data_IF_363258219211
#
_entry.id   IF_363258219211
#
_cell.length_a   1.000
_cell.length_b   1.000
_cell.length_c   1.000
_cell.angle_alpha   90.00
_cell.angle_beta   90.00
_cell.angle_gamma   90.00
#
_symmetry.space_group_name_H-M   'P 1'
#
loop_
_entity.id
_entity.type
_entity.pdbx_description
1 polymer ?
#
# COMPACT_ATOMS: atom_id res chain seq x y z
N UNK A 1 -5.62 -22.28 4.35
CA UNK A 1 -5.19 -23.75 3.19
C UNK A 1 -4.88 -22.30 1.89
N UNK A 2 -4.15 -23.30 1.12
CA UNK A 2 -3.70 -22.00 -0.11
C UNK A 2 -4.67 -23.35 -1.50
N UNK A 3 -5.48 -22.81 -1.84
CA UNK A 3 -6.15 -23.39 -3.16
C UNK A 3 -5.82 -23.53 -4.66
N UNK A 4 -4.69 -22.19 -4.79
CA UNK A 4 -4.04 -21.86 -5.68
C UNK A 4 -3.40 -23.14 -6.58
N UNK A 5 -2.52 -23.86 -5.44
CA UNK A 5 -1.49 -24.90 -6.65
C UNK A 5 -2.80 -26.10 -6.49
N UNK A 6 -3.81 -25.83 -6.39
CA UNK A 6 -4.57 -27.48 -6.09
C UNK A 6 -5.16 -27.26 -7.25
N UNK A 7 -5.31 -26.38 -8.28
CA UNK A 7 -5.51 -26.08 -9.88
C UNK A 7 -4.83 -26.86 -10.99
N UNK A 8 -5.43 -27.78 -11.60
CA UNK A 8 -5.28 -28.87 -12.73
C UNK A 8 -4.23 -28.36 -13.97
N UNK A 9 -5.15 -26.74 -14.08
CA UNK A 9 -4.93 -26.27 -15.54
C UNK A 9 -4.01 -24.70 -14.79
N UNK A 10 -2.62 -24.33 -15.34
CA UNK A 10 -1.87 -23.20 -14.83
C UNK A 10 -2.76 -22.14 -14.84
N UNK A 11 -2.41 -21.52 -14.23
CA UNK A 11 -3.13 -19.89 -14.61
C UNK A 11 -2.77 -19.12 -15.83
N UNK A 12 -3.17 -18.55 -16.44
CA UNK A 12 -2.20 -17.56 -17.23
C UNK A 12 -1.93 -16.16 -16.54
N UNK A 13 -0.92 -15.97 -17.61
CA UNK A 13 0.11 -14.68 -16.99
C UNK A 13 -0.89 -13.53 -16.94
N UNK A 14 -0.49 -12.03 -16.00
CA UNK A 14 -1.66 -11.32 -16.06
C UNK A 14 -2.95 -11.83 -15.45
N UNK A 15 -3.68 -12.88 -14.99
CA UNK A 15 -4.73 -12.98 -14.68
C UNK A 15 -4.34 -12.89 -12.99
N UNK A 16 -5.55 -12.49 -12.34
CA UNK A 16 -6.04 -12.56 -10.91
C UNK A 16 -5.33 -13.23 -10.01
N UNK A 17 -5.38 -14.79 -10.60
CA UNK A 17 -5.08 -16.00 -10.08
C UNK A 17 -3.25 -16.71 -10.11
N UNK A 18 -2.91 -15.74 -10.82
CA UNK A 18 -1.12 -15.88 -10.85
C UNK A 18 -0.67 -15.45 -9.53
N UNK A 19 0.18 -16.44 -9.16
CA UNK A 19 1.02 -15.70 -8.06
C UNK A 19 1.39 -14.60 -7.64
N UNK A 20 2.04 -13.55 -9.16
CA UNK A 20 2.48 -12.49 -8.84
C UNK A 20 1.97 -11.25 -8.16
N UNK A 21 0.48 -11.29 -8.76
CA UNK A 21 -0.10 -10.60 -8.70
C UNK A 21 -1.04 -10.61 -7.29
N UNK A 22 -1.13 -12.40 -6.49
CA UNK A 22 -1.85 -12.59 -5.49
C UNK A 22 -0.88 -11.80 -3.96
N UNK A 23 0.40 -11.97 -4.67
CA UNK A 23 1.38 -12.18 -3.33
C UNK A 23 1.70 -10.37 -3.55
N UNK A 24 1.62 -9.91 -4.34
CA UNK A 24 1.67 -8.91 -3.94
C UNK A 24 0.03 -7.97 -3.93
N UNK A 25 -0.80 -8.26 -4.11
CA UNK A 25 -2.01 -8.04 -3.22
C UNK A 25 -2.32 -8.16 -1.76
N UNK A 26 -1.07 -9.39 -1.38
CA UNK A 26 -1.22 -9.38 0.15
C UNK A 26 -0.42 -8.64 0.43
N UNK A 27 0.97 -8.15 -0.27
CA UNK A 27 1.60 -7.40 0.80
C UNK A 27 1.86 -5.62 0.48
N UNK A 28 0.88 -5.72 -0.50
CA UNK A 28 -0.19 -4.30 -0.56
C UNK A 28 -1.21 -4.27 0.59
N UNK A 29 -1.60 -5.01 0.59
CA UNK A 29 -2.98 -4.89 1.65
C UNK A 29 -2.68 -4.42 3.46
N UNK A 30 -0.96 -5.82 3.55
CA UNK A 30 -0.23 -5.35 4.84
C UNK A 30 0.10 -3.90 5.03
N UNK A 31 0.84 -3.37 3.82
CA UNK A 31 1.24 -2.04 3.60
C UNK A 31 0.25 -0.93 4.02
N UNK A 32 -1.02 -1.37 3.45
CA UNK A 32 -2.48 -0.37 3.95
C UNK A 32 -2.81 -0.19 4.82
N UNK A 33 -2.63 -1.59 5.54
CA UNK A 33 -3.11 -1.42 6.85
C UNK A 33 -1.94 -0.74 7.88
N UNK A 34 -0.71 -0.82 7.28
CA UNK A 34 0.45 -0.83 8.27
C UNK A 34 0.30 1.12 8.33
N UNK A 35 0.09 1.87 7.12
CA UNK A 35 -0.29 3.19 7.21
C UNK A 35 -1.38 4.00 8.22
N UNK A 36 -2.12 2.74 8.43
CA UNK A 36 -3.31 3.39 9.08
C UNK A 36 -2.65 3.30 11.03
N UNK A 37 -1.83 2.09 10.99
CA UNK A 37 -0.81 1.59 12.44
C UNK A 37 0.01 3.38 12.78
N UNK A 38 0.85 3.42 11.25
CA UNK A 38 1.52 4.84 11.40
C UNK A 38 0.72 5.51 12.05
N UNK A 39 -0.77 6.34 11.64
CA UNK A 39 -1.38 7.28 11.61
C UNK A 39 -1.51 7.51 13.26
N UNK A 40 -1.90 6.07 13.81
CA UNK A 40 -2.05 5.66 14.76
C UNK A 40 -1.24 5.98 15.80
N UNK A 41 -0.04 5.44 15.71
CA UNK A 41 1.21 6.07 16.08
C UNK A 41 1.42 7.04 16.27
N UNK A 42 1.26 7.99 15.51
CA UNK A 42 1.36 9.47 15.18
C UNK A 42 0.75 9.92 16.56
N UNK A 43 -0.86 9.81 16.34
CA UNK A 43 -1.87 10.54 17.47
C UNK A 43 -1.65 10.19 18.39
N UNK A 44 -1.14 9.10 18.78
CA UNK A 44 -0.74 8.51 20.48
C UNK A 44 0.04 9.25 21.13
N UNK A 45 1.39 10.08 20.00
CA UNK A 45 2.88 10.53 20.44
C UNK A 45 3.83 9.38 20.61
N UNK A 46 3.84 8.40 19.90
CA UNK A 46 4.49 7.22 20.35
C UNK A 46 6.18 7.50 19.75
N UNK A 47 7.25 7.33 20.58
CA UNK A 47 8.63 7.32 20.40
C UNK A 47 9.06 7.46 18.60
N UNK A 48 9.51 9.22 17.95
CA UNK A 48 9.65 9.08 17.07
C UNK A 48 10.52 7.70 16.22
N UNK A 49 11.16 7.19 16.68
CA UNK A 49 12.24 6.08 16.41
C UNK A 49 11.02 5.01 16.01
N UNK A 50 10.05 4.69 16.70
CA UNK A 50 9.22 3.64 16.63
C UNK A 50 8.60 4.21 15.10
N UNK A 51 7.80 4.93 14.96
CA UNK A 51 7.43 5.81 13.80
C UNK A 51 8.42 5.52 12.43
N UNK A 52 9.48 5.82 12.61
CA UNK A 52 10.86 6.17 11.86
C UNK A 52 10.89 4.59 10.86
N UNK A 53 10.83 3.50 12.12
CA UNK A 53 10.49 2.23 11.91
C UNK A 53 9.50 1.72 11.13
N UNK A 54 8.19 1.95 11.51
CA UNK A 54 7.11 1.70 10.92
C UNK A 54 7.18 2.09 9.40
N UNK A 55 7.24 3.44 9.31
CA UNK A 55 7.42 4.10 7.99
C UNK A 55 8.66 2.99 7.05
N UNK A 56 9.65 3.23 7.50
CA UNK A 56 10.43 2.13 6.87
C UNK A 56 10.49 0.57 6.31
N UNK A 57 9.55 0.29 7.15
CA UNK A 57 8.75 -1.51 7.05
C UNK A 57 8.23 -1.06 6.20
N UNK A 58 7.08 -0.09 6.17
CA UNK A 58 6.13 0.19 5.14
C UNK A 58 6.10 0.49 3.92
N UNK A 59 7.44 1.34 3.77
CA UNK A 59 7.99 1.27 2.56
C UNK A 59 8.49 0.43 1.43
N UNK A 60 9.12 -0.66 2.58
CA UNK A 60 9.81 -1.45 2.20
C UNK A 60 8.59 -2.80 1.58
N UNK A 61 7.78 -2.99 2.11
CA UNK A 61 6.51 -3.73 1.67
C UNK A 61 5.85 -3.39 0.60
N UNK A 62 5.99 -1.87 0.61
CA UNK A 62 5.90 -1.25 -0.90
C UNK A 62 6.12 -1.33 -2.17
N UNK A 63 8.21 -1.13 -1.82
CA UNK A 63 8.86 -1.77 -3.02
C UNK A 63 8.88 -3.30 -2.96
N UNK A 64 8.45 -4.20 -2.44
CA UNK A 64 8.68 -5.44 -2.29
C UNK A 64 6.86 -5.36 -3.13
N UNK A 65 6.35 -5.34 -3.22
CA UNK A 65 5.19 -5.40 -4.02
C UNK A 65 5.75 -5.09 -5.38
N UNK A 66 6.38 -3.91 -5.49
CA UNK A 66 6.73 -2.84 -7.22
C UNK A 66 7.49 -4.51 -7.75
N UNK A 67 8.13 -4.91 -6.88
CA UNK A 67 9.19 -5.88 -7.79
C UNK A 67 8.60 -6.69 -7.80
N UNK A 68 7.32 -8.18 -7.10
CA UNK A 68 6.76 -8.74 -7.74
C UNK A 68 6.09 -8.32 -8.97
N UNK A 69 5.54 -7.16 -8.94
CA UNK A 69 4.96 -6.72 -10.15
C UNK A 69 5.87 -6.60 -11.52
N UNK A 70 6.93 -6.37 -10.88
CA UNK A 70 8.11 -5.72 -12.19
C UNK A 70 8.16 -6.98 -13.56
N UNK A 71 8.06 -7.94 -13.64
CA UNK A 71 8.06 -8.84 -14.50
C UNK A 71 6.59 -9.07 -15.48
N UNK A 72 5.90 -8.41 -14.96
CA UNK A 72 4.70 -8.51 -15.78
C UNK A 72 4.21 -7.28 -16.84
N UNK A 73 3.12 -7.43 -17.82
CA UNK A 73 3.25 -6.57 -18.62
C UNK A 73 2.77 -4.74 -18.25
N UNK A 74 3.28 -4.07 -18.89
CA UNK A 74 3.60 -2.62 -18.31
C UNK A 74 2.07 -1.92 -18.73
N UNK A 75 1.01 -2.72 -19.78
CA UNK A 75 -0.06 -2.27 -20.06
C UNK A 75 -1.37 -2.43 -19.14
N UNK A 76 -0.91 -3.57 -17.91
CA UNK A 76 -2.20 -3.94 -16.52
C UNK A 76 -1.00 -3.56 -15.25
N UNK A 77 0.10 -3.22 -15.49
CA UNK A 77 0.74 -3.87 -14.13
C UNK A 77 1.23 -1.78 -14.06
N UNK A 78 1.26 -1.05 -15.26
CA UNK A 78 2.32 0.16 -14.96
C UNK A 78 1.51 1.06 -14.41
N UNK A 79 0.50 1.27 -14.27
CA UNK A 79 -0.62 2.39 -13.54
C UNK A 79 -0.43 2.00 -12.01
N UNK A 80 -0.37 0.38 -11.45
CA UNK A 80 -0.30 -0.23 -9.90
C UNK A 80 1.15 0.05 -9.44
N UNK A 81 1.85 -0.42 -10.56
CA UNK A 81 3.96 0.04 -10.08
C UNK A 81 3.55 1.45 -9.58
N UNK A 82 3.39 2.60 -10.75
CA UNK A 82 3.64 3.58 -10.12
C UNK A 82 2.58 4.19 -8.81
N UNK A 83 1.94 3.47 -8.65
CA UNK A 83 1.29 3.98 -7.03
C UNK A 83 1.79 2.83 -6.28
N UNK A 84 2.56 2.27 -6.15
CA UNK A 84 3.48 1.62 -5.11
C UNK A 84 4.45 2.04 -5.07
N UNK A 85 5.16 2.50 -6.21
CA UNK A 85 6.79 2.89 -6.35
C UNK A 85 6.19 4.72 -5.64
N UNK A 86 5.13 4.95 -6.02
CA UNK A 86 4.75 6.52 -5.07
C UNK A 86 4.57 6.05 -3.70
N UNK A 87 3.95 5.23 -3.28
CA UNK A 87 3.85 5.40 -1.45
C UNK A 87 5.43 5.00 -0.90
N UNK A 88 6.33 3.43 -1.86
CA UNK A 88 7.63 3.72 -1.31
C UNK A 88 8.23 5.10 -1.03
N UNK A 89 8.50 6.24 -2.10
CA UNK A 89 9.05 7.44 -1.78
C UNK A 89 8.24 8.11 -0.66
N UNK A 90 7.16 7.99 -0.66
CA UNK A 90 6.61 8.80 0.22
C UNK A 90 6.72 8.43 1.61
N UNK A 91 6.67 7.12 1.75
CA UNK A 91 7.01 6.61 2.96
C UNK A 91 8.32 6.00 3.42
N UNK A 92 9.85 6.56 2.92
CA UNK A 92 10.81 6.44 2.98
C UNK A 92 11.29 8.16 3.08
N UNK A 93 10.10 9.08 2.97
CA UNK A 93 10.40 10.41 3.39
C UNK A 93 10.32 10.26 4.72
N UNK A 94 8.90 9.62 4.99
CA UNK A 94 8.69 9.63 6.77
C UNK A 94 9.38 9.03 7.31
N UNK A 95 10.08 7.79 7.13
CA UNK A 95 11.32 7.53 7.85
C UNK A 95 12.34 8.21 8.17
N UNK A 96 12.87 9.00 7.03
CA UNK A 96 13.88 9.73 7.08
C UNK A 96 13.09 11.16 8.37
N UNK A 97 12.03 11.49 7.93
CA UNK A 97 12.24 12.31 8.95
C UNK A 97 11.62 12.15 10.49
N UNK A 98 11.31 11.45 10.21
CA UNK A 98 11.21 10.89 12.03
C UNK A 98 12.81 10.24 12.74
N UNK A 99 13.33 9.77 11.76
CA UNK A 99 15.04 9.55 11.96
C UNK A 99 15.42 10.74 12.52
N UNK A 100 15.08 11.71 11.25
CA UNK A 100 15.64 12.42 12.04
C UNK A 100 15.54 13.66 13.12
N UNK A 101 14.48 13.08 13.23
CA UNK A 101 13.84 13.86 15.19
C UNK A 101 14.32 13.08 16.21
N UNK A 102 14.69 11.71 15.66
CA UNK A 102 15.18 10.81 16.49
C UNK A 102 16.76 11.24 17.15
N UNK A 103 17.31 11.40 16.24
CA UNK A 103 18.43 11.93 15.97
C UNK A 103 18.62 13.18 16.73
N UNK A 104 18.00 14.42 16.27
CA UNK A 104 17.96 15.56 17.47
C UNK A 104 17.61 15.40 18.52
N UNK A 105 17.02 14.31 19.08
CA UNK A 105 17.13 14.13 20.22
C UNK A 105 17.79 13.34 21.33
N UNK A 106 18.55 12.80 20.08
CA UNK A 106 19.51 12.21 20.66
C UNK A 106 21.38 13.21 20.66
N UNK A 107 21.11 14.72 20.56
CA UNK A 107 21.99 15.70 20.45
C UNK A 107 22.70 15.38 19.02
N UNK A 108 22.88 14.52 17.84
CA UNK A 108 23.27 14.40 16.67
C UNK A 108 22.49 15.30 15.58
N UNK A 109 22.45 16.98 16.07
CA UNK A 109 21.97 17.78 14.88
C UNK A 109 22.64 17.92 13.66
N UNK A 110 23.82 17.65 13.18
CA UNK A 110 24.54 17.26 12.32
C UNK A 110 23.88 16.46 11.18
N UNK A 111 23.91 14.88 11.51
CA UNK A 111 23.20 14.01 11.46
C UNK A 111 21.83 14.14 10.85
N UNK A 112 20.34 15.13 12.41
CA UNK A 112 19.31 14.76 11.51
C UNK A 112 19.38 16.02 10.56
N UNK A 113 20.43 16.92 10.24
CA UNK A 113 20.06 17.66 9.14
C UNK A 113 20.12 17.27 8.03
N UNK A 114 21.04 16.15 7.63
CA UNK A 114 21.66 15.15 6.38
C UNK A 114 20.25 14.11 6.32
N UNK A 115 19.28 13.85 7.69
CA UNK A 115 18.65 13.17 7.10
C UNK A 115 17.00 13.42 6.74
N UNK A 116 16.99 14.83 7.40
CA UNK A 116 16.03 15.38 6.67
C UNK A 116 16.04 15.97 5.50
N UNK A 117 17.41 16.10 4.74
CA UNK A 117 17.70 16.47 3.42
C UNK A 117 17.52 15.58 2.31
N UNK A 118 17.49 14.24 2.87
CA UNK A 118 17.02 13.26 2.28
C UNK A 118 16.01 12.91 2.10
N UNK A 119 14.92 13.36 3.37
CA UNK A 119 13.33 13.44 3.49
C UNK A 119 12.93 14.23 2.56
N UNK A 120 13.14 15.40 2.04
CA UNK A 120 13.26 16.36 1.30
C UNK A 120 13.22 16.10 0.01
N UNK A 121 14.18 15.35 -0.30
CA UNK A 121 14.27 14.42 -1.78
C UNK A 121 13.65 12.88 -2.39
N UNK A 122 13.27 12.50 -1.06
CA UNK A 122 12.34 11.14 -1.19
C UNK A 122 10.70 11.90 -1.73
N UNK A 123 10.35 13.14 -0.92
CA UNK A 123 9.10 13.49 -0.74
C UNK A 123 8.97 14.16 -2.32
N UNK A 124 9.92 15.22 -3.03
CA UNK A 124 10.22 15.54 -3.96
C UNK A 124 9.74 14.43 -5.27
N UNK A 125 10.24 13.72 -4.75
CA UNK A 125 10.49 12.16 -5.95
C UNK A 125 9.15 11.64 -6.26
N UNK A 126 8.34 11.54 -4.44
CA UNK A 126 6.74 11.34 -4.42
C UNK A 126 6.05 12.47 -5.15
N UNK A 127 6.33 13.72 -5.38
CA UNK A 127 5.89 14.40 -6.07
C UNK A 127 5.54 14.56 -7.09
N UNK A 128 6.93 14.13 -8.03
CA UNK A 128 6.57 13.87 -9.04
C UNK A 128 5.69 12.52 -9.61
N UNK A 129 6.08 11.39 -8.89
CA UNK A 129 5.68 9.88 -9.70
C UNK A 129 4.44 10.18 -9.02
N UNK A 130 3.33 11.13 -8.18
CA UNK A 130 2.12 11.50 -8.15
C UNK A 130 1.28 12.11 -9.63
N UNK A 131 2.51 13.17 -10.70
CA UNK A 131 1.91 13.52 -11.51
C UNK A 131 1.77 12.18 -12.26
N UNK A 132 2.79 11.51 -12.74
CA UNK A 132 3.01 10.52 -13.68
C UNK A 132 2.11 9.54 -13.03
N UNK A 133 1.76 8.95 -12.13
CA UNK A 133 0.53 8.15 -11.66
C UNK A 133 -0.95 8.60 -12.02
N UNK A 134 -1.31 9.87 -12.04
CA UNK A 134 -2.45 10.79 -12.68
C UNK A 134 -2.51 10.87 -14.49
N UNK A 135 -1.44 10.59 -15.33
CA UNK A 135 -1.51 10.89 -16.35
C UNK A 135 -0.75 9.36 -16.81
N UNK A 136 -1.06 8.37 -16.21
CA UNK A 136 -0.91 7.27 -16.15
C UNK A 136 -2.22 6.22 -16.71
N UNK A 137 -2.51 5.36 -18.13
CA UNK A 137 -3.90 5.09 -17.85
C UNK A 137 -3.49 3.56 -17.90
N UNK A 138 -4.93 3.31 -17.08
CA UNK A 138 -4.54 1.45 -16.51
C UNK A 138 -5.85 1.50 -15.70
N UNK A 139 -5.93 0.31 -15.05
CA UNK A 139 -6.96 0.09 -14.10
C UNK A 139 -7.19 1.33 -12.91
N UNK A 140 -8.71 0.81 -12.65
CA UNK A 140 -8.70 1.67 -11.39
C UNK A 140 -9.16 3.34 -12.14
N UNK A 141 -9.65 4.32 -10.86
CA UNK A 141 -10.26 5.63 -11.20
C UNK A 141 -8.88 6.49 -10.65
N UNK A 142 -8.46 7.39 -11.71
CA UNK A 142 -7.57 8.45 -11.77
C UNK A 142 -7.53 9.18 -10.24
N UNK A 143 -6.70 8.76 -9.27
CA UNK A 143 -6.70 9.50 -8.01
C UNK A 143 -5.50 10.77 -8.33
N UNK A 144 -5.73 11.81 -7.50
CA UNK A 144 -4.69 13.19 -7.48
C UNK A 144 -4.37 13.02 -6.04
N UNK A 145 -3.24 11.84 -5.95
CA UNK A 145 -2.73 12.31 -3.79
C UNK A 145 -1.92 12.84 -3.21
N UNK A 146 -1.14 14.07 -4.55
CA UNK A 146 -0.40 15.28 -3.83
C UNK A 146 -1.52 16.11 -3.79
N UNK A 147 -3.16 16.27 -3.46
CA UNK A 147 -4.23 17.36 -3.14
C UNK A 147 -4.52 17.24 -2.11
N UNK A 148 -3.93 15.65 -1.38
CA UNK A 148 -4.58 15.33 -0.48
C UNK A 148 -4.33 16.03 1.13
N UNK A 149 -4.65 15.61 2.23
CA UNK A 149 -4.53 16.24 2.93
C UNK A 149 -3.25 15.80 3.89
N UNK A 150 -2.92 14.05 3.83
CA UNK A 150 -2.25 13.50 4.53
C UNK A 150 -0.77 13.77 3.34
N UNK A 151 -0.54 13.99 2.25
CA UNK A 151 0.30 14.87 1.08
C UNK A 151 1.20 15.45 1.68
N UNK A 152 0.21 17.08 1.75
CA UNK A 152 0.79 18.22 2.22
C UNK A 152 1.19 18.12 3.67
N UNK A 153 0.28 17.19 4.77
CA UNK A 153 1.04 17.32 5.81
C UNK A 153 2.53 17.07 6.26
N UNK A 154 2.89 16.28 5.68
CA UNK A 154 4.31 15.79 5.42
C UNK A 154 4.94 16.86 5.06
N UNK A 155 4.41 16.81 3.90
CA UNK A 155 5.43 18.20 3.18
C UNK A 155 6.10 19.23 4.34
N UNK A 156 5.01 20.00 5.05
CA UNK A 156 4.78 21.23 6.16
C UNK A 156 5.74 20.23 7.02
N UNK A 157 5.70 19.11 7.55
CA UNK A 157 6.48 18.36 8.85
C UNK A 157 7.80 18.74 8.57
N UNK A 158 8.34 18.15 7.30
CA UNK A 158 9.66 17.87 6.92
C UNK A 158 10.32 19.57 6.77
N UNK A 159 9.88 20.46 5.78
CA UNK A 159 9.94 21.64 6.14
C UNK A 159 10.05 22.47 7.47
N UNK A 160 9.51 22.25 8.35
CA UNK A 160 9.47 22.92 9.71
C UNK A 160 10.58 22.33 10.48
N UNK A 161 10.43 20.54 10.19
CA UNK A 161 11.79 19.49 11.48
C UNK A 161 12.84 20.40 10.67
N UNK A 162 13.34 20.56 9.23
CA UNK A 162 14.46 21.43 8.78
C UNK A 162 14.91 21.88 9.09
N UNK A 163 13.99 23.24 9.09
CA UNK A 163 14.40 24.64 9.66
C UNK A 163 14.79 24.54 10.97
N UNK A 164 14.05 23.72 12.05
CA UNK A 164 14.32 23.43 13.42
C UNK A 164 15.78 23.04 13.91
N UNK A 165 15.87 22.03 13.06
CA UNK A 165 17.52 21.15 12.88
C UNK A 165 18.28 22.53 12.53
N UNK A 166 18.36 23.10 11.59
CA UNK A 166 19.34 24.19 10.93
C UNK A 166 18.95 25.10 12.17
N UNK A 167 18.31 25.78 12.88
CA UNK A 167 18.77 27.00 13.26
C UNK A 167 19.43 26.12 14.96
N UNK A 168 18.70 25.33 15.21
CA UNK A 168 19.42 24.50 16.65
C UNK A 168 20.88 24.10 16.43
N UNK A 169 21.48 23.48 15.39
CA UNK A 169 22.81 23.56 14.60
C UNK A 169 23.42 24.87 14.80
N UNK A 170 22.64 26.34 13.86
CA UNK A 170 23.64 27.31 13.75
C UNK A 170 23.52 28.08 14.73
N UNK A 171 23.02 27.54 16.51
CA UNK A 171 22.48 28.27 17.92
C UNK A 171 23.59 27.64 18.70
N UNK A 172 23.15 26.57 18.84
CA UNK A 172 23.46 25.47 19.83
C UNK A 172 24.81 24.61 19.41
N UNK A 173 24.64 23.52 18.50
CA UNK A 173 25.36 22.30 17.98
C UNK A 173 26.53 22.46 17.14
N UNK A 174 26.54 23.64 16.40
CA UNK A 174 27.89 23.46 15.54
C UNK A 174 28.33 22.47 14.69
N UNK A 175 27.46 21.35 15.06
CA UNK A 175 27.99 20.32 13.97
C UNK A 175 28.09 20.30 12.49
N UNK A 176 28.87 19.09 12.20
CA UNK A 176 29.28 18.98 10.76
C UNK A 176 28.31 18.21 10.14
N UNK A 177 27.52 18.82 9.00
CA UNK A 177 26.93 18.12 8.26
C UNK A 177 27.12 17.06 7.48
N UNK A 178 26.87 16.15 7.75
CA UNK A 178 27.88 14.53 7.09
C UNK A 178 27.44 14.70 5.27
N UNK A 179 28.23 14.01 4.03
CA UNK A 179 27.63 14.30 3.00
C UNK A 179 27.07 13.30 2.74
N UNK A 180 27.05 11.88 3.30
CA UNK A 180 26.12 10.62 2.95
C UNK A 180 25.02 10.77 3.92
N UNK A 181 23.82 10.09 3.45
CA UNK A 181 22.53 9.93 4.20
C UNK A 181 22.99 8.69 5.24
N UNK A 182 22.05 9.06 6.06
CA UNK A 182 22.32 8.05 7.39
C UNK A 182 21.60 6.58 6.62
N UNK A 183 22.24 5.64 6.75
CA UNK A 183 21.49 4.60 6.31
C UNK A 183 20.75 4.13 7.14
N UNK A 184 19.26 3.84 6.87
CA UNK A 184 18.08 3.43 7.81
C UNK A 184 18.26 1.56 7.47
N UNK A 185 18.77 1.21 8.77
CA UNK A 185 18.51 -0.48 9.46
C UNK A 185 17.39 0.09 10.56
N UNK A 186 16.23 0.28 10.22
CA UNK A 186 15.09 0.26 11.00
C UNK A 186 14.64 -0.99 11.36
N UNK A 187 14.38 -1.56 12.17
CA UNK A 187 13.72 -2.63 12.28
C UNK A 187 12.25 -2.11 13.21
N UNK A 188 10.61 -2.27 13.47
CA UNK A 188 10.28 -1.83 14.33
C UNK A 188 9.73 -3.05 14.85
N UNK A 189 9.63 -2.90 16.19
CA UNK A 189 9.97 -4.03 17.20
C UNK A 189 8.45 -4.52 17.72
N UNK A 190 7.54 -3.18 17.46
CA UNK A 190 5.75 -3.37 17.86
C UNK A 190 4.91 -3.15 16.12
N UNK A 191 3.90 -3.66 16.60
CA UNK A 191 3.17 -2.90 15.28
C UNK A 191 2.94 -3.36 14.04
N UNK A 192 4.03 -4.21 13.92
CA UNK A 192 3.69 -4.94 12.24
C UNK A 192 2.61 -5.74 12.47
N UNK A 193 2.22 -5.37 10.35
CA UNK A 193 0.90 -6.00 10.44
C UNK A 193 1.25 -7.16 9.62
N UNK A 194 0.26 -8.39 10.05
CA UNK A 194 0.78 -10.05 9.64
C UNK A 194 -0.81 -10.05 9.08
N UNK A 195 -1.00 -10.72 8.31
CA UNK A 195 -1.95 -10.89 7.50
C UNK A 195 -2.93 -12.36 8.38
N UNK A 196 -4.21 -11.55 9.00
CA UNK A 196 -5.10 -12.75 9.73
C UNK A 196 -5.33 -14.15 8.56
N UNK A 197 -5.26 -14.97 9.65
CA UNK A 197 -5.49 -16.24 8.94
C UNK A 197 -6.69 -16.39 8.41
N UNK A 198 -7.52 -16.76 6.94
CA UNK A 198 -8.18 -16.95 6.85
C UNK A 198 -8.67 -18.45 6.53
N UNK A 199 -9.83 -19.00 6.71
CA UNK A 199 -10.21 -20.79 6.40
C UNK A 199 -12.05 -20.23 5.92
N UNK A 200 -11.82 -21.27 4.59
CA UNK A 200 -13.39 -21.67 4.02
C UNK A 200 -14.30 -22.05 5.44
N UNK A 201 -15.67 -22.00 5.82
CA UNK A 201 -16.18 -22.23 6.02
C UNK A 201 -16.42 -24.23 5.98
N UNK A 202 -17.41 -24.36 6.91
CA UNK A 202 -16.95 -26.07 6.73
C UNK A 202 -18.26 -26.36 5.84
N UNK A 203 -17.97 -27.37 4.78
CA UNK A 203 -19.30 -27.64 4.00
C UNK A 203 -20.47 -27.36 4.35
N UNK A 204 -21.65 -26.90 3.94
CA UNK A 204 -22.93 -26.30 4.03
C UNK A 204 -23.88 -28.50 4.29
N UNK A 205 -24.48 -28.27 5.30
CA UNK A 205 -25.25 -29.48 6.16
C UNK A 205 -25.96 -30.20 4.56
N UNK A 206 -26.44 -29.20 3.63
CA UNK A 206 -27.53 -29.57 2.62
C UNK A 206 -26.33 -30.37 1.69
N UNK A 207 -25.07 -30.46 1.53
CA UNK A 207 -23.99 -31.37 1.23
C UNK A 207 -24.24 -32.87 1.32
N UNK A 208 -25.04 -33.72 1.47
CA UNK A 208 -25.33 -34.97 2.06
C UNK A 208 -24.85 -36.02 1.20
N UNK A 209 -24.31 -37.42 1.58
CA UNK A 209 -23.81 -38.46 0.49
C UNK A 209 -25.46 -38.90 -0.04
N UNK A 210 -26.36 -38.32 0.25
CA UNK A 210 -27.66 -38.89 -0.74
C UNK A 210 -28.03 -37.64 -1.47
N UNK A 211 -27.77 -36.47 -1.19
CA UNK A 211 -27.61 -35.18 -2.10
C UNK A 211 -26.55 -35.41 -3.40
N UNK A 212 -25.89 -36.06 -3.16
CA UNK A 212 -24.14 -35.88 -4.01
C UNK A 212 -24.41 -37.10 -5.08
N UNK A 213 -24.78 -38.25 -4.60
CA UNK A 213 -25.68 -39.41 -5.74
C UNK A 213 -26.80 -38.84 -6.20
N UNK A 214 -27.43 -38.00 -6.51
CA UNK A 214 -28.25 -37.48 -7.09
C UNK A 214 -27.99 -36.86 -8.19
N UNK A 215 -26.60 -36.68 -8.40
CA UNK A 215 -26.01 -35.89 -9.27
C UNK A 215 -25.27 -36.91 -10.02
N UNK A 216 -26.03 -37.58 -11.29
CA UNK A 216 -26.23 -38.37 -12.51
C UNK A 216 -25.94 -38.15 -13.28
N UNK A 217 -24.41 -37.34 -13.88
CA UNK A 217 -23.83 -37.02 -14.75
C UNK A 217 -24.60 -38.08 -16.09
N UNK A 218 -24.66 -39.16 -16.50
CA UNK A 218 -25.56 -40.01 -17.31
C UNK A 218 -27.17 -39.42 -17.73
N UNK A 219 -27.80 -38.49 -16.97
CA UNK A 219 -28.82 -38.46 -16.70
C UNK A 219 -28.83 -37.03 -17.48
N UNK A 220 -28.45 -36.39 -18.79
CA UNK A 220 -28.79 -35.30 -19.45
C UNK A 220 -30.07 -34.64 -19.32
N UNK A 221 -30.38 -33.74 -18.73
CA UNK A 221 -31.89 -32.78 -19.28
C UNK A 221 -31.95 -33.11 -20.22
N UNK A 222 -32.91 -33.39 -21.25
CA UNK A 222 -33.50 -33.51 -22.34
C UNK A 222 -33.71 -32.23 -23.26
N UNK A 223 -33.68 -31.25 -22.86
CA UNK A 223 -33.78 -29.64 -23.01
C UNK A 223 -32.64 -28.87 -23.23
N UNK A 224 -31.49 -29.19 -23.11
CA UNK A 224 -30.67 -28.25 -24.08
C UNK A 224 -29.81 -28.77 -25.59
N UNK A 225 -31.56 -28.40 -26.30
CA UNK A 225 -31.15 -28.50 -27.72
C UNK A 225 -31.93 -26.77 -28.05
N UNK A 226 -32.08 -26.25 -27.41
CA UNK A 226 -32.14 -24.65 -27.21
C UNK A 226 -31.03 -24.09 -27.54
N UNK A 227 -31.40 -23.53 -28.64
CA UNK A 227 -29.74 -22.40 -29.48
C UNK A 227 -29.55 -21.88 -28.19
N UNK A 228 -28.31 -21.27 -28.26
CA UNK A 228 -27.18 -20.40 -26.82
C UNK A 228 -28.32 -18.97 -27.26
N UNK A 229 -29.06 -18.61 -26.78
CA UNK A 229 -29.36 -17.19 -27.10
C UNK A 229 -27.72 -16.44 -26.90
N UNK A 230 -28.05 -15.81 -28.37
CA UNK A 230 -27.38 -14.95 -28.20
C UNK A 230 -26.69 -14.19 -26.78
N UNK A 231 -25.53 -14.21 -25.79
CA UNK A 231 -25.29 -13.69 -24.98
C UNK A 231 -25.57 -12.12 -24.78
N UNK A 232 -26.86 -11.44 -23.85
CA UNK A 232 -27.36 -10.38 -24.15
C UNK A 232 -26.15 -10.01 -23.21
N UNK A 233 -25.34 -8.60 -23.86
CA UNK A 233 -24.36 -7.93 -23.65
C UNK A 233 -24.73 -7.42 -21.88
N UNK A 234 -24.34 -7.84 -21.06
CA UNK A 234 -24.21 -7.74 -19.44
C UNK A 234 -24.12 -5.87 -19.70
N UNK A 235 -24.76 -5.12 -20.02
CA UNK A 235 -23.89 -3.65 -19.83
C UNK A 235 -23.75 -3.37 -18.61
N UNK A 236 -22.51 -2.82 -18.26
CA UNK A 236 -21.62 -2.66 -17.27
C UNK A 236 -22.65 -1.98 -16.75
N UNK A 237 -22.93 -2.05 -15.29
CA UNK A 237 -23.94 -1.27 -14.05
C UNK A 237 -22.57 -0.10 -14.34
N UNK A 238 -23.10 1.29 -14.48
CA UNK A 238 -22.59 2.50 -13.52
C UNK A 238 -22.97 2.32 -12.52
N UNK A 239 -22.18 2.12 -11.36
CA UNK A 239 -21.75 2.76 -10.25
C UNK A 239 -22.29 4.25 -10.15
N UNK A 240 -23.15 4.43 -9.63
CA UNK A 240 -23.65 6.13 -9.52
C UNK A 240 -22.18 6.86 -8.95
N UNK A 241 -21.69 7.78 -9.55
CA UNK A 241 -20.84 8.67 -8.79
C UNK A 241 -21.20 9.00 -7.77
N UNK A 242 -20.58 8.76 -6.88
CA UNK A 242 -20.76 8.65 -5.23
C UNK A 242 -19.99 10.58 -5.32
N UNK A 243 -20.68 11.70 -5.53
CA UNK A 243 -20.00 13.12 -4.98
C UNK A 243 -19.67 13.36 -3.69
N UNK A 244 -18.45 13.69 -3.69
CA UNK A 244 -17.86 13.30 -2.07
C UNK A 244 -18.88 14.61 -1.20
N UNK A 245 -20.01 14.10 -0.87
CA UNK A 245 -20.82 15.03 0.40
C UNK A 245 -19.91 15.36 1.60
N UNK A 246 -19.81 16.75 1.61
CA UNK A 246 -19.04 17.25 2.59
C UNK A 246 -19.73 16.92 3.93
N UNK A 247 -20.82 16.33 4.05
CA UNK A 247 -21.41 15.86 5.94
C UNK A 247 -20.68 14.21 6.03
N UNK A 248 -19.55 14.23 6.68
CA UNK A 248 -19.37 13.42 7.68
C UNK A 248 -20.38 13.04 8.62
N UNK A 249 -21.33 12.23 8.78
CA UNK A 249 -22.23 11.77 9.70
C UNK A 249 -22.79 10.69 9.64
N UNK A 250 -21.68 9.89 10.87
CA UNK A 250 -22.05 9.50 12.14
C UNK A 250 -23.26 8.75 12.14
N UNK A 251 -23.20 7.33 12.96
CA UNK A 251 -22.57 6.77 14.15
C UNK A 251 -22.64 4.86 14.27
N UNK A 252 -21.54 5.19 15.15
CA UNK A 252 -21.16 3.75 15.62
C UNK A 252 -22.43 3.32 16.95
N UNK A 253 -23.59 2.46 16.90
CA UNK A 253 -24.20 2.11 18.05
C UNK A 253 -23.54 0.94 18.91
#
# INVERSE_FOLDING_TARGET
ESHIPKLITPVEKGRDLEARLIDSYIIQCQAEAQEVTIARAIELKHNPGLIAALAYETANFYQKADQTLSSLDPTYAGKWRKYLNLKTCFYMAYAYCYHGQTLLASDKCGEAIRSLQESEKFFAKAEALCKEYGETKGPGTTAKPSGHLFFRKLGSLIKNTLEKCQRENGFIYFQKVPAEAPQLELKANYGLVEPIPFEFPALNAHWTPETLAAFDLTKRPKDDTAKPKPDEEVKPLKEPDIKPQKDSGCQIS
#
